data_IF_919458760547
#
_entry.id   IF_919458760547
#
_cell.length_a   1.000
_cell.length_b   1.000
_cell.length_c   1.000
_cell.angle_alpha   90.00
_cell.angle_beta   90.00
_cell.angle_gamma   90.00
#
_symmetry.space_group_name_H-M   'P 1'
#
loop_
_entity.id
_entity.type
_entity.pdbx_description
1 polymer ?
#
# COMPACT_ATOMS: atom_id res chain seq x y z
N UNK A 1 -22.04 -39.79 27.74
CA UNK A 1 -21.09 -38.88 28.38
C UNK A 1 -20.02 -38.62 27.53
N UNK A 2 -19.80 -37.63 26.88
CA UNK A 2 -19.64 -36.39 27.20
C UNK A 2 -17.84 -35.90 27.15
N UNK A 3 -17.40 -35.88 25.69
CA UNK A 3 -15.99 -36.07 25.62
C UNK A 3 -16.14 -34.48 25.33
N UNK A 4 -15.80 -33.51 26.16
CA UNK A 4 -15.17 -32.26 25.85
C UNK A 4 -14.27 -31.91 24.87
N UNK A 5 -14.05 -31.60 23.92
CA UNK A 5 -13.30 -31.08 22.73
C UNK A 5 -12.82 -30.03 23.62
N UNK A 6 -11.50 -30.61 23.66
CA UNK A 6 -10.38 -29.69 23.92
C UNK A 6 -10.11 -28.39 22.45
N UNK A 7 -11.06 -27.22 22.55
CA UNK A 7 -10.68 -26.20 21.37
C UNK A 7 -9.06 -25.99 21.60
N UNK A 8 -8.27 -27.12 20.97
CA UNK A 8 -6.63 -26.69 20.36
C UNK A 8 -6.54 -25.24 19.95
N UNK A 9 -5.56 -24.15 20.76
CA UNK A 9 -5.49 -23.33 20.28
C UNK A 9 -4.31 -22.94 19.01
N UNK A 10 -5.14 -22.77 18.02
CA UNK A 10 -4.47 -22.78 16.31
C UNK A 10 -3.53 -21.69 16.67
N UNK A 11 -2.11 -21.89 16.39
CA UNK A 11 -1.37 -20.67 16.55
C UNK A 11 -1.76 -20.03 15.47
N UNK A 12 -1.19 -17.77 15.34
CA UNK A 12 -1.99 -17.20 14.45
C UNK A 12 -1.11 -17.47 13.19
N UNK A 13 0.03 -18.09 13.28
CA UNK A 13 0.51 -17.89 12.06
C UNK A 13 -0.06 -19.18 11.36
N UNK A 14 -0.54 -20.43 11.72
CA UNK A 14 -1.30 -21.64 11.06
C UNK A 14 -2.87 -21.03 10.76
N UNK A 15 -3.45 -19.76 11.40
CA UNK A 15 -4.45 -19.31 11.10
C UNK A 15 -4.23 -18.51 9.67
N UNK A 16 -3.34 -17.64 10.01
CA UNK A 16 -3.06 -16.54 8.68
C UNK A 16 -3.05 -17.28 7.25
N UNK A 17 -1.82 -18.35 7.60
CA UNK A 17 -1.61 -19.36 6.51
C UNK A 17 -2.53 -20.18 5.70
N UNK A 18 -3.83 -20.87 7.10
CA UNK A 18 -4.68 -21.31 6.46
C UNK A 18 -5.75 -20.42 5.66
N UNK A 19 -5.70 -19.19 6.25
CA UNK A 19 -6.63 -18.08 5.64
C UNK A 19 -6.16 -17.73 4.40
N UNK A 20 -4.73 -17.51 3.98
CA UNK A 20 -3.88 -16.93 3.32
C UNK A 20 -4.18 -18.32 1.98
N UNK A 21 -3.94 -19.68 2.22
CA UNK A 21 -4.13 -20.96 1.23
C UNK A 21 -5.54 -20.63 0.78
N UNK A 22 -6.45 -20.95 1.70
CA UNK A 22 -7.87 -20.53 0.97
C UNK A 22 -8.23 -19.43 -0.05
N UNK A 23 -9.84 -20.41 -0.36
CA UNK A 23 -9.95 -19.24 -1.81
C UNK A 23 -10.71 -18.70 -1.21
N UNK A 24 -10.95 -17.44 -1.99
CA UNK A 24 -12.13 -16.26 -2.37
C UNK A 24 -13.10 -16.65 -3.41
N UNK A 25 -13.98 -16.41 -2.65
CA UNK A 25 -15.53 -16.94 -3.86
C UNK A 25 -15.52 -16.13 -4.79
N UNK A 26 -15.51 -16.09 -5.87
CA UNK A 26 -16.71 -15.25 -6.68
C UNK A 26 -15.65 -14.20 -7.24
N UNK A 27 -16.74 -13.02 -6.77
CA UNK A 27 -16.08 -11.62 -7.42
C UNK A 27 -15.11 -10.97 -6.30
N UNK A 28 -14.85 -11.69 -4.92
CA UNK A 28 -13.64 -11.17 -3.99
C UNK A 28 -12.67 -12.39 -4.89
N UNK A 29 -12.97 -13.09 -5.46
CA UNK A 29 -11.47 -13.24 -6.27
C UNK A 29 -11.07 -12.51 -7.17
N UNK A 30 -12.12 -12.05 -8.31
CA UNK A 30 -11.71 -11.62 -8.78
C UNK A 30 -11.48 -10.26 -8.62
N UNK A 31 -11.78 -9.44 -8.25
CA UNK A 31 -11.22 -8.09 -7.16
C UNK A 31 -9.79 -7.79 -6.91
N UNK A 32 -9.78 -9.27 -6.11
CA UNK A 32 -7.97 -9.27 -5.37
C UNK A 32 -7.47 -9.73 -6.73
N UNK A 33 -7.28 -10.43 -7.53
CA UNK A 33 -6.95 -10.46 -8.86
C UNK A 33 -6.57 -9.30 -9.21
N UNK A 34 -7.19 -8.02 -9.96
CA UNK A 34 -7.61 -6.96 -10.63
C UNK A 34 -6.48 -5.94 -9.65
N UNK A 35 -7.21 -5.69 -8.36
CA UNK A 35 -6.19 -4.89 -7.44
C UNK A 35 -4.75 -6.32 -7.67
N UNK A 36 -4.25 -7.16 -7.05
CA UNK A 36 -2.61 -7.59 -7.08
C UNK A 36 -2.43 -7.51 -8.63
N UNK A 37 -3.23 -7.51 -9.84
CA UNK A 37 -2.48 -7.54 -11.22
C UNK A 37 -1.70 -6.03 -11.05
N UNK A 38 -2.40 -5.15 -11.26
CA UNK A 38 -2.75 -3.28 -11.05
C UNK A 38 -1.25 -3.61 -10.06
N UNK A 39 -1.12 -3.89 -8.80
CA UNK A 39 0.10 -3.57 -7.90
C UNK A 39 0.92 -4.34 -7.98
N UNK A 40 0.88 -5.06 -8.63
CA UNK A 40 2.48 -6.16 -9.14
C UNK A 40 2.66 -5.54 -10.73
N UNK A 41 2.27 -5.02 -11.53
CA UNK A 41 2.50 -4.40 -12.66
C UNK A 41 3.62 -3.34 -12.47
N UNK A 42 2.89 -2.50 -11.72
CA UNK A 42 3.76 -1.12 -11.33
C UNK A 42 5.15 -1.42 -10.95
N UNK A 43 4.68 -2.13 -9.40
CA UNK A 43 6.18 -2.97 -9.16
C UNK A 43 6.91 -3.50 -9.71
N UNK A 44 6.64 -4.30 -10.91
CA UNK A 44 7.62 -4.98 -11.84
C UNK A 44 8.32 -3.84 -12.52
N UNK A 45 7.37 -2.34 -13.63
CA UNK A 45 8.11 -1.97 -13.98
C UNK A 45 8.87 -0.87 -13.26
N UNK A 46 8.51 -0.39 -11.85
CA UNK A 46 9.99 -0.42 -11.17
C UNK A 46 11.33 -0.94 -10.81
N UNK A 47 11.08 -2.42 -10.38
CA UNK A 47 12.38 -3.49 -10.21
C UNK A 47 13.04 -3.63 -11.72
N UNK A 48 12.27 -3.22 -13.29
CA UNK A 48 12.87 -3.00 -14.17
C UNK A 48 13.79 -1.98 -14.47
N UNK A 49 13.27 -1.16 -13.87
CA UNK A 49 13.83 0.22 -14.21
C UNK A 49 14.80 0.26 -13.11
N UNK A 50 15.03 -0.68 -11.94
CA UNK A 50 15.96 0.01 -11.54
C UNK A 50 17.17 -1.09 -11.49
N UNK A 51 16.67 -2.61 -12.12
CA UNK A 51 17.92 -3.30 -12.82
C UNK A 51 18.69 -2.80 -13.92
N UNK A 52 17.90 -1.76 -14.25
CA UNK A 52 18.22 -1.09 -15.75
C UNK A 52 19.01 -0.36 -15.44
N UNK A 53 19.04 0.95 -14.34
CA UNK A 53 19.67 1.89 -13.56
C UNK A 53 21.10 1.05 -12.97
N UNK A 54 21.03 0.24 -12.32
CA UNK A 54 21.89 -0.65 -11.57
C UNK A 54 23.01 -1.46 -13.26
N UNK A 55 22.58 -1.68 -13.91
CA UNK A 55 23.64 -2.47 -15.09
C UNK A 55 24.08 -1.60 -15.74
N UNK A 56 23.56 -0.31 -16.23
CA UNK A 56 23.95 1.06 -16.85
C UNK A 56 25.27 1.48 -15.97
N UNK A 57 24.80 1.43 -14.77
CA UNK A 57 26.04 2.48 -14.01
C UNK A 57 27.31 1.28 -13.91
N UNK A 58 26.77 -0.01 -13.74
CA UNK A 58 28.11 -0.84 -13.95
C UNK A 58 29.03 -0.96 -15.10
N UNK A 59 28.24 -0.46 -16.12
CA UNK A 59 29.12 -0.50 -17.49
C UNK A 59 29.02 0.75 -18.08
N UNK A 60 29.19 2.03 -16.81
CA UNK A 60 29.76 3.21 -16.78
C UNK A 60 29.35 4.19 -17.52
N UNK A 61 27.72 3.64 -18.20
CA UNK A 61 27.06 4.44 -18.70
C UNK A 61 26.18 5.57 -17.68
N UNK A 62 26.58 6.82 -16.76
CA UNK A 62 26.32 6.96 -15.75
C UNK A 62 25.23 7.89 -15.96
N UNK A 63 25.27 8.74 -17.06
CA UNK A 63 23.83 9.27 -17.24
C UNK A 63 22.71 8.74 -17.20
N UNK A 64 22.83 7.70 -18.62
CA UNK A 64 21.49 6.85 -18.85
C UNK A 64 21.02 6.50 -17.04
N UNK A 65 21.94 5.43 -16.48
CA UNK A 65 21.88 5.18 -15.17
C UNK A 65 20.61 5.52 -13.89
N UNK A 66 21.53 7.13 -14.21
CA UNK A 66 20.84 8.41 -13.36
C UNK A 66 19.55 8.72 -13.74
N UNK A 67 18.96 8.95 -15.35
CA UNK A 67 17.80 8.94 -15.65
C UNK A 67 16.69 7.77 -15.33
N UNK A 68 17.50 6.50 -15.30
CA UNK A 68 16.59 5.32 -14.84
C UNK A 68 16.27 5.06 -13.30
N UNK A 69 17.35 5.65 -12.58
CA UNK A 69 16.85 5.89 -11.28
C UNK A 69 15.83 7.03 -10.50
N UNK A 70 15.77 8.18 -11.54
CA UNK A 70 14.90 9.20 -11.95
C UNK A 70 13.59 8.36 -11.98
N UNK A 71 13.15 7.94 -13.12
CA UNK A 71 12.25 7.15 -13.53
C UNK A 71 11.68 6.18 -12.52
N UNK A 72 12.66 4.98 -11.98
CA UNK A 72 12.00 4.48 -10.23
C UNK A 72 11.58 4.82 -9.60
N UNK A 73 12.21 6.20 -9.37
CA UNK A 73 11.61 6.96 -8.28
C UNK A 73 10.28 7.31 -8.32
N UNK A 74 10.06 7.89 -9.64
CA UNK A 74 8.52 8.17 -9.88
C UNK A 74 7.52 6.90 -9.82
N UNK A 75 8.10 5.87 -10.18
CA UNK A 75 7.33 4.69 -10.04
C UNK A 75 7.05 3.57 -8.65
N UNK A 76 8.10 4.31 -7.61
CA UNK A 76 7.57 3.65 -6.30
C UNK A 76 7.04 4.78 -6.07
N UNK A 77 6.65 5.85 -5.72
CA UNK A 77 6.12 7.39 -5.74
C UNK A 77 4.45 6.53 -5.87
N UNK A 78 4.16 6.05 -7.31
CA UNK A 78 2.79 5.69 -7.82
C UNK A 78 2.59 4.18 -7.06
N UNK A 79 3.86 3.43 -7.11
CA UNK A 79 3.49 2.42 -6.34
C UNK A 79 2.86 2.36 -4.85
N UNK A 80 3.49 3.19 -4.07
CA UNK A 80 2.83 3.96 -2.77
C UNK A 80 1.79 4.41 -2.53
N UNK A 81 0.96 5.24 -3.45
CA UNK A 81 0.27 5.55 -3.70
C UNK A 81 -1.11 5.00 -3.80
N UNK A 82 -0.47 3.67 -4.82
CA UNK A 82 -2.00 2.76 -4.96
C UNK A 82 -1.87 1.46 -3.47
N UNK A 83 -1.15 1.24 -2.92
CA UNK A 83 -0.70 0.62 -1.36
C UNK A 83 -1.26 1.28 -0.97
N UNK A 84 -0.90 2.27 -0.51
CA UNK A 84 -1.95 3.91 0.74
C UNK A 84 -3.30 3.67 0.28
N UNK A 85 -3.95 3.69 -0.78
CA UNK A 85 -5.07 3.61 -1.30
C UNK A 85 -5.67 2.26 -0.56
N UNK A 86 -5.39 0.74 -0.77
CA UNK A 86 -5.30 -0.07 -0.36
C UNK A 86 -5.71 0.01 1.04
N UNK A 87 -4.76 0.39 1.59
CA UNK A 87 -4.64 0.06 3.53
C UNK A 87 -5.75 1.40 3.72
N UNK A 88 -6.15 2.29 3.22
CA UNK A 88 -6.50 3.23 3.95
C UNK A 88 -8.49 2.66 3.19
N UNK A 89 -8.74 2.00 2.41
CA UNK A 89 -9.83 1.33 2.08
C UNK A 89 -10.16 0.31 3.05
N UNK A 90 -9.38 -0.37 3.52
CA UNK A 90 -9.03 -1.75 4.73
C UNK A 90 -9.25 -0.82 5.93
N UNK A 91 -8.68 0.59 6.08
CA UNK A 91 -9.05 0.35 7.25
C UNK A 91 -10.71 1.36 7.41
N UNK A 92 -11.07 2.27 6.69
CA UNK A 92 -12.21 2.69 6.14
C UNK A 92 -13.73 1.79 6.46
N UNK A 93 -13.31 0.59 5.75
CA UNK A 93 -14.01 -0.39 6.20
C UNK A 93 -13.89 -1.40 7.02
N UNK A 94 -13.19 -1.73 7.40
CA UNK A 94 -12.66 -2.63 8.79
C UNK A 94 -13.82 -2.19 9.93
N UNK A 95 -13.46 -0.81 10.24
CA UNK A 95 -13.93 -0.50 11.18
C UNK A 95 -15.62 -0.78 11.45
N UNK A 96 -16.52 -1.44 10.44
CA UNK A 96 -17.99 -1.50 10.53
C UNK A 96 -17.95 -3.08 10.90
N UNK A 97 -17.03 -4.25 10.61
CA UNK A 97 -17.05 -5.63 10.47
C UNK A 97 -16.94 -6.31 11.66
N UNK A 98 -17.57 -7.09 11.38
CA UNK A 98 -18.21 -7.64 13.10
C UNK A 98 -17.16 -8.64 13.14
N UNK A 99 -16.39 -9.29 12.02
CA UNK A 99 -15.00 -10.40 12.38
C UNK A 99 -14.60 -9.44 11.39
N UNK A 100 -12.84 -8.90 12.24
CA UNK A 100 -11.52 -8.88 11.35
C UNK A 100 -10.62 -9.66 11.46
N UNK A 101 -9.57 -10.20 10.13
CA UNK A 101 -8.82 -10.99 10.24
C UNK A 101 -7.90 -11.06 10.90
N UNK A 102 -7.23 -12.40 11.77
CA UNK A 102 -6.30 -12.64 12.16
C UNK A 102 -4.94 -12.21 11.48
N UNK A 103 -3.98 -11.13 12.13
CA UNK A 103 -2.98 -10.50 11.62
C UNK A 103 -1.38 -11.00 12.47
N UNK A 104 -0.17 -11.43 12.11
CA UNK A 104 0.87 -11.30 11.88
C UNK A 104 1.66 -10.09 12.29
N UNK A 105 2.09 -9.91 13.65
CA UNK A 105 3.24 -8.75 13.16
C UNK A 105 4.38 -8.95 11.99
N UNK A 106 4.66 -7.25 11.55
CA UNK A 106 5.38 -7.33 10.41
C UNK A 106 6.85 -8.40 11.39
N UNK A 107 7.44 -8.89 10.77
CA UNK A 107 8.76 -9.50 10.94
C UNK A 107 9.80 -8.64 10.55
N UNK A 108 10.82 -8.17 11.62
CA UNK A 108 11.84 -7.68 11.55
C UNK A 108 13.06 -7.80 10.62
N UNK A 109 13.03 -8.86 10.68
CA UNK A 109 14.09 -9.54 9.85
C UNK A 109 13.76 -9.49 8.04
N UNK A 110 12.78 -9.30 7.71
CA UNK A 110 12.86 -9.11 6.58
C UNK A 110 12.60 -7.58 5.96
N UNK A 111 13.32 -6.78 6.80
CA UNK A 111 13.72 -5.46 6.62
C UNK A 111 14.85 -5.41 6.25
N UNK A 112 15.61 -4.54 5.47
CA UNK A 112 16.95 -4.03 5.08
C UNK A 112 17.53 -2.74 5.79
N UNK A 113 16.49 -1.91 5.81
CA UNK A 113 16.13 -0.81 6.45
C UNK A 113 16.02 -0.70 7.29
N UNK A 114 17.18 0.58 8.77
CA UNK A 114 16.98 0.25 10.17
C UNK A 114 15.56 0.98 10.32
N UNK A 115 15.44 1.82 9.82
CA UNK A 115 13.98 2.53 10.86
C UNK A 115 13.04 1.45 10.55
N UNK A 116 12.74 0.54 9.28
CA UNK A 116 11.66 -0.08 8.89
C UNK A 116 11.63 -1.35 9.75
N UNK A 117 12.91 -1.59 10.17
CA UNK A 117 13.17 -3.24 10.82
C UNK A 117 12.61 -2.57 12.26
N UNK A 118 13.11 -1.10 12.80
CA UNK A 118 12.54 -0.95 14.12
C UNK A 118 11.30 -0.44 14.03
N UNK A 119 10.33 0.00 13.46
CA UNK A 119 9.01 0.27 13.18
C UNK A 119 8.56 -1.59 13.33
N UNK A 120 8.77 -2.23 12.73
CA UNK A 120 8.42 -3.51 13.08
C UNK A 120 8.82 -4.36 14.00
N UNK A 121 10.01 -3.99 14.61
CA UNK A 121 10.55 -4.79 16.07
C UNK A 121 9.37 -3.79 17.24
N UNK A 122 8.99 -2.48 17.18
CA UNK A 122 8.17 -1.72 18.01
C UNK A 122 6.49 -2.36 17.49
N UNK A 123 6.18 -2.82 16.27
CA UNK A 123 5.30 -3.25 15.66
C UNK A 123 4.83 -5.15 16.63
N UNK A 124 6.05 -5.75 16.61
CA UNK A 124 6.28 -7.11 17.70
C UNK A 124 5.97 -6.81 18.97
N UNK A 125 6.75 -5.93 19.45
CA UNK A 125 6.29 -5.60 20.99
C UNK A 125 4.78 -5.24 21.11
N UNK A 126 4.52 -4.49 20.45
CA UNK A 126 2.72 -3.92 20.76
C UNK A 126 2.00 -5.11 20.28
N UNK A 127 1.99 -5.87 19.26
CA UNK A 127 1.04 -7.28 18.84
C UNK A 127 0.61 -8.17 20.47
N UNK A 128 1.98 -8.39 21.33
CA UNK A 128 1.85 -8.86 22.57
C UNK A 128 0.91 -8.10 23.56
N UNK A 129 1.33 -6.64 23.47
CA UNK A 129 0.07 -6.07 24.41
C UNK A 129 -1.10 -5.88 23.76
N UNK A 130 -1.21 -6.05 22.49
CA UNK A 130 -2.73 -5.61 22.00
C UNK A 130 -4.04 -6.91 22.11
N UNK A 131 -4.14 -6.70 23.21
CA UNK A 131 -5.39 -8.37 23.69
C UNK A 131 -6.57 -8.25 22.17
N UNK A 132 -6.85 -7.72 21.80
CA UNK A 132 -8.07 -7.49 20.57
C UNK A 132 -7.54 -7.95 19.10
N UNK A 133 -7.75 -8.89 18.56
CA UNK A 133 -7.64 -9.03 16.86
C UNK A 133 -8.04 -7.81 16.14
N UNK A 134 -9.14 -7.12 16.70
CA UNK A 134 -9.09 -5.53 15.97
C UNK A 134 -8.43 -4.45 15.91
N UNK A 135 -7.75 -4.25 17.41
CA UNK A 135 -6.74 -3.66 18.17
C UNK A 135 -5.70 -4.05 17.07
N UNK A 136 -5.22 -5.20 16.91
CA UNK A 136 -3.40 -6.02 15.88
C UNK A 136 -4.14 -5.38 14.26
N UNK A 137 -5.08 -5.53 13.75
CA UNK A 137 -5.45 -5.17 12.57
C UNK A 137 -5.41 -4.17 12.31
N UNK A 138 -6.19 -3.07 13.14
CA UNK A 138 -5.68 -1.50 12.65
C UNK A 138 -4.44 -1.25 13.06
N UNK A 139 -3.73 -1.86 13.93
CA UNK A 139 -2.19 -1.46 14.14
C UNK A 139 -1.57 -1.95 13.42
N UNK A 140 -1.20 -3.31 12.45
CA UNK A 140 -1.15 -3.30 11.03
C UNK A 140 -1.35 -2.64 10.04
N UNK A 141 -2.36 -2.33 9.73
CA UNK A 141 -2.46 -1.29 9.04
C UNK A 141 -2.20 0.45 8.89
N UNK A 142 -1.98 0.94 10.65
CA UNK A 142 -1.08 1.98 10.81
C UNK A 142 0.18 1.53 10.53
N UNK A 143 1.32 0.61 11.27
CA UNK A 143 2.34 0.67 11.02
C UNK A 143 3.02 0.31 9.50
N UNK A 144 2.30 -0.95 8.90
CA UNK A 144 2.01 -0.99 7.23
C UNK A 144 2.34 0.71 6.41
N UNK A 145 1.32 1.21 6.44
CA UNK A 145 1.08 2.61 6.29
C UNK A 145 2.25 3.40 6.09
N UNK A 146 2.48 3.50 7.74
CA UNK A 146 3.87 4.59 7.70
C UNK A 146 5.33 3.49 7.49
N UNK A 147 5.28 2.50 7.47
CA UNK A 147 6.54 1.86 6.39
C UNK A 147 6.66 2.34 4.77
N UNK A 148 5.25 2.10 4.35
CA UNK A 148 5.33 2.75 2.97
C UNK A 148 5.60 4.14 2.89
N UNK A 149 4.94 5.11 3.82
CA UNK A 149 5.22 6.45 3.53
C UNK A 149 6.57 6.67 3.92
N UNK A 150 7.23 6.26 4.90
CA UNK A 150 8.71 6.44 5.20
C UNK A 150 9.65 6.02 4.40
N UNK A 151 9.34 4.95 3.78
CA UNK A 151 10.12 4.17 2.67
C UNK A 151 10.59 5.05 1.21
N UNK A 152 8.73 5.64 1.23
CA UNK A 152 9.03 5.99 -0.71
C UNK A 152 9.75 6.97 -0.06
N UNK A 153 9.51 8.10 0.41
CA UNK A 153 9.97 9.51 0.94
C UNK A 153 11.49 8.80 0.87
N UNK A 154 12.02 8.43 1.45
CA UNK A 154 13.53 8.19 1.30
C UNK A 154 14.13 7.71 0.20
N UNK A 155 13.22 6.65 -0.66
CA UNK A 155 13.16 6.22 -1.66
C UNK A 155 13.45 7.60 -2.76
N UNK A 156 12.40 8.02 -2.62
CA UNK A 156 12.24 9.64 -3.73
C UNK A 156 13.38 10.19 -3.86
N UNK A 157 13.63 10.48 -2.15
CA UNK A 157 15.20 11.34 -2.39
C UNK A 157 16.40 10.55 -2.70
N UNK A 158 16.39 9.31 -2.40
CA UNK A 158 17.85 8.77 -2.73
C UNK A 158 17.70 8.96 -3.77
N UNK A 159 16.76 8.29 -5.14
CA UNK A 159 16.96 8.09 -6.70
C UNK A 159 16.73 9.65 -7.36
N UNK A 160 16.30 10.89 -6.45
CA UNK A 160 16.13 12.31 -6.76
C UNK A 160 17.81 12.58 -6.76
N UNK A 161 18.56 12.71 -5.25
CA UNK A 161 19.64 13.11 -5.65
C UNK A 161 21.09 12.14 -6.36
N UNK A 162 20.24 10.87 -6.81
CA UNK A 162 21.17 10.22 -7.36
C UNK A 162 21.17 10.60 -9.15
N UNK A 163 19.33 10.66 -9.78
CA UNK A 163 19.59 11.52 -10.95
C UNK A 163 20.08 12.48 -11.25
N UNK A 164 20.38 13.31 -10.22
CA UNK A 164 20.85 14.89 -10.30
C UNK A 164 22.04 15.05 -9.58
N UNK A 165 22.24 13.97 -9.47
CA UNK A 165 24.18 13.89 -8.96
C UNK A 165 24.61 14.77 -7.96
N UNK A 166 23.56 14.70 -6.69
CA UNK A 166 23.64 15.69 -5.51
C UNK A 166 24.19 14.56 -4.61
N UNK A 167 24.79 12.83 -4.89
CA UNK A 167 24.71 12.13 -3.67
C UNK A 167 26.23 12.42 -3.33
N UNK A 168 26.33 12.73 -1.99
CA UNK A 168 27.90 12.93 -1.44
C UNK A 168 28.74 11.98 -1.42
N UNK A 169 27.84 10.52 -1.30
CA UNK A 169 28.82 9.07 -1.65
C UNK A 169 27.89 8.18 -2.15
N UNK A 170 28.33 8.35 -3.58
CA UNK A 170 27.18 8.13 -4.57
C UNK A 170 27.25 6.43 -4.29
N UNK A 171 27.99 5.42 -3.96
CA UNK A 171 28.34 4.49 -4.29
C UNK A 171 26.90 3.62 -2.52
N UNK A 172 26.71 4.89 -1.88
CA UNK A 172 25.89 4.01 -0.64
C UNK A 172 24.82 4.95 -1.33
N UNK A 173 23.84 5.78 -1.71
CA UNK A 173 22.96 5.98 -2.64
C UNK A 173 22.55 4.74 -3.64
N UNK A 174 23.66 4.34 -3.98
CA UNK A 174 22.85 3.41 -5.03
C UNK A 174 22.44 1.77 -4.29
N UNK A 175 23.13 1.92 -2.94
CA UNK A 175 23.36 0.81 -2.31
C UNK A 175 21.86 1.15 -1.43
N UNK A 176 21.58 2.36 -1.14
CA UNK A 176 20.62 2.53 -0.34
C UNK A 176 18.87 2.40 -0.97
N UNK A 177 19.03 2.93 -2.46
CA UNK A 177 18.17 2.50 -3.10
C UNK A 177 17.74 1.15 -3.55
N UNK A 178 18.69 0.00 -3.48
CA UNK A 178 18.50 -1.40 -3.35
C UNK A 178 17.58 -1.76 -2.13
N UNK A 179 18.24 -1.80 -1.13
CA UNK A 179 17.68 -1.64 0.28
C UNK A 179 16.03 -1.23 -0.06
N UNK A 180 15.96 -0.20 -0.07
CA UNK A 180 14.45 1.00 -0.01
C UNK A 180 13.59 0.05 -0.98
N UNK A 181 13.72 -0.28 -2.26
CA UNK A 181 13.39 -1.05 -3.24
C UNK A 181 12.75 -2.65 -2.76
N UNK A 182 13.98 -3.33 -1.96
CA UNK A 182 13.28 -4.44 -1.43
C UNK A 182 12.20 -4.02 -0.34
N UNK A 183 12.36 -3.25 0.66
CA UNK A 183 11.77 -3.20 2.07
C UNK A 183 10.44 -2.84 0.97
N UNK A 184 10.33 -1.65 0.22
CA UNK A 184 8.82 -1.48 -0.68
C UNK A 184 7.99 -2.59 -1.06
N UNK A 185 8.97 -4.07 -1.39
CA UNK A 185 8.80 -5.09 -2.25
C UNK A 185 8.13 -5.89 -0.57
N UNK A 186 8.45 -5.57 0.14
CA UNK A 186 7.91 -6.23 1.54
C UNK A 186 6.93 -5.85 2.02
N UNK A 187 6.35 -4.74 2.68
CA UNK A 187 5.34 -3.85 2.75
C UNK A 187 4.23 -4.19 1.76
N UNK A 188 4.50 -4.21 -0.41
CA UNK A 188 3.54 -4.87 -1.01
C UNK A 188 2.96 -6.03 -0.46
N UNK A 189 4.13 -6.94 -0.45
CA UNK A 189 3.59 -8.73 0.30
C UNK A 189 2.45 -8.99 1.05
N UNK A 190 3.09 -7.90 1.68
CA UNK A 190 2.43 -7.50 3.24
C UNK A 190 0.94 -7.26 3.04
N UNK A 191 0.76 -5.87 2.47
CA UNK A 191 -0.37 -5.74 1.76
C UNK A 191 -1.30 -6.45 1.63
N UNK A 192 -0.69 -7.11 0.14
CA UNK A 192 -1.10 -7.98 -0.40
C UNK A 192 -1.80 -9.57 0.73
N UNK A 193 -1.63 -10.06 1.58
CA UNK A 193 -1.74 -10.97 2.35
C UNK A 193 -2.88 -9.89 3.55
N UNK A 194 -2.45 -9.20 3.69
CA UNK A 194 -3.72 -8.34 4.43
C UNK A 194 -4.89 -8.14 3.92
N UNK A 195 -4.96 -7.80 2.66
CA UNK A 195 -6.00 -7.61 1.68
C UNK A 195 -6.92 -8.75 1.36
N UNK A 196 -6.32 -10.06 1.14
CA UNK A 196 -7.26 -10.75 0.73
C UNK A 196 -7.55 -11.40 2.23
N UNK A 197 -7.02 -11.78 2.84
CA UNK A 197 -7.75 -11.73 4.52
C UNK A 197 -8.92 -11.12 4.94
N UNK A 198 -8.93 -9.64 4.79
CA UNK A 198 -9.74 -8.70 4.73
C UNK A 198 -11.23 -9.14 3.93
N UNK A 199 -10.73 -9.39 2.15
CA UNK A 199 -12.35 -9.67 1.81
C UNK A 199 -12.84 -10.87 2.06
N UNK A 200 -11.96 -11.95 2.58
CA UNK A 200 -12.79 -13.14 3.20
C UNK A 200 -13.51 -12.77 4.48
N UNK A 201 -13.38 -12.13 5.41
CA UNK A 201 -14.37 -11.61 6.34
C UNK A 201 -15.45 -10.68 5.83
N UNK A 202 -15.18 -10.21 5.38
CA UNK A 202 -16.38 -9.24 4.43
C UNK A 202 -17.58 -9.58 4.21
N UNK A 203 -18.80 -8.85 4.88
CA UNK A 203 -19.93 -9.54 4.10
C UNK A 203 -20.15 -8.69 2.39
N UNK A 204 -21.21 -9.50 2.11
CA UNK A 204 -21.37 -9.06 0.62
C UNK A 204 -21.76 -7.94 0.18
N UNK A 205 -23.05 -7.21 1.81
CA UNK A 205 -23.45 -5.63 0.90
C UNK A 205 -22.31 -4.84 1.60
N UNK A 206 -21.03 -5.40 2.25
CA UNK A 206 -19.67 -4.16 2.46
C UNK A 206 -18.46 -4.63 1.20
N UNK A 207 -18.67 -5.58 0.39
CA UNK A 207 -18.20 -5.93 -0.90
C UNK A 207 -18.15 -5.03 -2.00
N UNK A 208 -19.73 -4.85 -2.00
CA UNK A 208 -20.00 -4.25 -3.33
C UNK A 208 -19.59 -2.62 -2.88
N UNK A 209 -19.55 -1.87 -2.05
CA UNK A 209 -18.93 -0.43 -1.43
C UNK A 209 -17.61 -0.98 -2.11
N UNK A 210 -17.14 -1.19 -0.98
CA UNK A 210 -15.50 -1.69 -1.31
C UNK A 210 -14.88 -1.73 -2.73
N UNK A 211 -15.45 -2.44 -3.68
CA UNK A 211 -15.56 -3.02 -4.81
C UNK A 211 -15.65 -1.60 -5.72
N UNK A 212 -16.34 -0.74 -5.14
CA UNK A 212 -17.17 0.64 -6.09
C UNK A 212 -15.69 1.79 -5.58
N UNK A 213 -15.29 1.20 -4.53
CA UNK A 213 -14.22 2.20 -4.24
C UNK A 213 -12.43 2.23 -4.48
N UNK A 214 -12.25 0.65 -4.81
CA UNK A 214 -11.24 0.28 -5.37
C UNK A 214 -11.09 0.17 -6.38
N UNK A 215 -12.40 0.18 -7.65
CA UNK A 215 -11.98 0.26 -9.15
C UNK A 215 -12.29 2.10 -9.88
N UNK A 216 -12.71 2.74 -8.21
CA UNK A 216 -13.25 3.94 -8.95
C UNK A 216 -11.16 4.79 -9.04
N UNK A 217 -10.54 4.02 -8.31
CA UNK A 217 -9.15 4.69 -7.94
C UNK A 217 -8.22 4.91 -9.26
N UNK A 218 -8.06 6.67 -8.88
CA UNK A 218 -6.91 6.66 -9.91
C UNK A 218 -5.63 6.31 -10.21
N UNK A 219 -5.39 6.20 -10.77
CA UNK A 219 -3.80 5.12 -11.26
C UNK A 219 -2.45 6.28 -10.99
N UNK A 220 -2.54 7.27 -10.95
CA UNK A 220 -1.74 8.18 -10.01
C UNK A 220 -2.42 9.65 -9.20
N UNK A 221 -0.99 10.01 -8.54
CA UNK A 221 -1.45 11.20 -7.66
C UNK A 221 -2.15 12.51 -8.52
N UNK A 222 -1.83 12.72 -10.06
CA UNK A 222 -1.52 13.54 -10.74
C UNK A 222 -3.14 13.33 -11.28
N UNK A 223 -3.80 12.46 -11.43
CA UNK A 223 -4.88 12.15 -11.53
C UNK A 223 -6.08 12.41 -10.33
N UNK A 224 -5.69 12.05 -9.90
CA UNK A 224 -6.54 12.38 -7.94
C UNK A 224 -6.49 13.70 -7.71
N UNK A 225 -5.60 14.36 -8.36
CA UNK A 225 -5.66 15.66 -8.29
C UNK A 225 -6.20 16.27 -9.47
N UNK A 226 -5.94 16.39 -10.78
CA UNK A 226 -7.36 16.31 -11.32
C UNK A 226 -8.55 16.15 -11.74
N UNK A 227 -8.66 15.29 -11.07
CA UNK A 227 -10.79 14.87 -10.67
C UNK A 227 -10.63 15.34 -9.45
N UNK A 228 -10.06 15.90 -8.25
CA UNK A 228 -10.29 16.86 -7.61
C UNK A 228 -10.66 18.47 -8.05
N UNK A 229 -9.87 18.62 -9.29
CA UNK A 229 -10.09 20.12 -9.49
C UNK A 229 -11.18 20.29 -10.55
N UNK A 230 -11.33 18.92 -11.20
CA UNK A 230 -12.63 18.95 -12.13
C UNK A 230 -13.78 19.14 -11.27
N UNK A 231 -14.06 18.37 -9.85
CA UNK A 231 -15.16 18.56 -9.18
C UNK A 231 -15.32 19.81 -8.38
N UNK A 232 -14.57 20.54 -8.12
CA UNK A 232 -14.53 21.68 -7.84
C UNK A 232 -15.15 22.68 -8.77
N UNK A 233 -14.52 22.79 -9.91
CA UNK A 233 -15.45 23.45 -11.09
C UNK A 233 -16.56 23.35 -11.36
N UNK A 234 -16.80 21.67 -11.39
CA UNK A 234 -18.57 21.34 -11.37
C UNK A 234 -19.48 22.25 -10.40
N UNK A 235 -18.49 22.15 -8.68
CA UNK A 235 -19.26 22.77 -8.14
C UNK A 235 -19.51 24.16 -8.54
N UNK A 236 -18.47 24.75 -8.29
CA UNK A 236 -18.35 25.97 -8.38
C UNK A 236 -19.48 26.69 -9.67
N UNK A 237 -19.66 25.80 -10.78
CA UNK A 237 -20.57 26.27 -12.17
C UNK A 237 -21.72 26.06 -11.54
N UNK A 238 -21.92 24.92 -10.93
CA UNK A 238 -23.70 24.70 -10.45
C UNK A 238 -23.95 25.95 -9.35
N UNK A 239 -23.07 26.54 -8.02
CA UNK A 239 -23.61 27.47 -7.28
C UNK A 239 -23.81 28.63 -8.35
N UNK A 240 -22.90 28.81 -9.40
CA UNK A 240 -23.25 30.06 -10.13
C UNK A 240 -24.65 30.44 -10.74
N UNK A 241 -25.11 29.37 -10.90
CA UNK A 241 -26.67 29.45 -11.65
C UNK A 241 -27.86 29.11 -10.92
N UNK A 242 -27.21 29.11 -9.38
CA UNK A 242 -28.48 28.96 -8.47
C UNK A 242 -28.58 30.67 -7.93
N UNK A 243 -27.69 31.52 -8.73
CA UNK A 243 -28.14 33.48 -8.17
C UNK A 243 -28.27 34.08 -9.22
N UNK A 244 -29.65 33.23 -10.17
CA UNK A 244 -29.96 34.52 -10.57
C UNK A 244 -30.97 35.17 -9.71
N UNK A 245 -30.68 36.63 -10.07
CA UNK A 245 -31.66 37.68 -9.20
C UNK A 245 -33.21 38.17 -10.41
N UNK A 246 -34.07 37.40 -8.96
CA UNK A 246 -35.70 38.04 -9.41
C UNK A 246 -35.82 39.32 -10.16
N UNK A 247 -36.29 39.75 -10.98
CA UNK A 247 -36.42 41.17 -11.66
C UNK A 247 -37.51 41.87 -11.01
N UNK A 248 -37.72 43.04 -10.65
CA UNK A 248 -38.92 43.66 -10.16
C UNK A 248 -39.83 43.92 -10.55
N UNK A 249 -40.84 43.06 -10.06
CA UNK A 249 -41.96 43.52 -10.50
C UNK A 249 -42.42 45.26 -10.74
N UNK A 250 -42.87 45.85 -12.01
CA UNK A 250 -43.40 47.08 -12.31
C UNK A 250 -44.67 47.16 -12.14
#
# INVERSE_FOLDING_TARGET
>A
MGNSGGQRNIPAEDCVHAEWVSRLPGDRQQLFRDVVVSLEATYTMMSVALDEAMRLRSNGQLVQAREQAGVCGELGERLAWKVGILIRGMKEHGGRMSALPVVLPLTASNFRHSDARMAAALQWLLHKLLLSTRLRFFHKLRVLQAAVDGLTRQFKTTSKEIAENQSVEPRAAWQELDHLHYDLNTCLREAIVVMKCFLRGMSEERFAVFQQQLRGIPTSPAEEQATKLAGTKSAQHLSAQLITPVPPRY
#
